data_IF_605339845042
#
_entry.id   IF_605339845042
#
_cell.length_a   1.000
_cell.length_b   1.000
_cell.length_c   1.000
_cell.angle_alpha   90.00
_cell.angle_beta   90.00
_cell.angle_gamma   90.00
#
_symmetry.space_group_name_H-M   'P 1'
#
loop_
_entity.id
_entity.type
_entity.pdbx_description
1 polymer ?
#
# COMPACT_ATOMS: atom_id res chain seq x y z
N UNK A 1 -23.99 15.07 26.12
CA UNK A 1 -22.29 14.12 26.19
C UNK A 1 -21.37 14.57 25.84
N UNK A 2 -20.16 14.91 25.89
CA UNK A 2 -19.10 15.12 25.28
C UNK A 2 -18.06 14.06 25.07
N UNK A 3 -18.14 13.90 23.49
CA UNK A 3 -17.36 12.57 23.16
C UNK A 3 -15.82 13.22 22.84
N UNK A 4 -14.31 12.34 23.13
CA UNK A 4 -13.28 13.04 22.88
C UNK A 4 -12.90 11.86 21.85
N UNK A 5 -12.67 12.60 20.35
CA UNK A 5 -12.41 11.73 19.33
C UNK A 5 -11.00 12.06 18.97
N UNK A 6 -10.29 11.05 19.15
CA UNK A 6 -8.95 11.04 18.47
C UNK A 6 -9.05 10.45 17.48
N UNK A 7 -8.81 11.60 16.11
CA UNK A 7 -8.61 11.58 14.94
C UNK A 7 -7.13 11.74 14.27
N UNK A 8 -6.94 10.39 13.63
CA UNK A 8 -5.47 9.97 13.25
C UNK A 8 -5.10 11.11 12.38
N UNK A 9 -4.25 11.65 12.14
CA UNK A 9 -3.57 12.87 11.34
C UNK A 9 -2.29 12.31 10.70
N UNK A 10 -1.56 11.21 10.76
CA UNK A 10 -0.84 10.72 10.26
C UNK A 10 -1.11 9.06 9.36
N UNK A 11 -0.65 8.42 8.01
CA UNK A 11 -0.83 7.10 7.53
C UNK A 11 -0.08 6.28 8.77
N UNK A 12 0.81 6.54 9.26
CA UNK A 12 1.46 5.64 10.20
C UNK A 12 0.47 5.52 11.45
N UNK A 13 -0.49 6.11 11.97
CA UNK A 13 -1.32 6.08 12.76
C UNK A 13 -2.74 5.18 12.67
N UNK A 14 -2.69 4.72 11.40
CA UNK A 14 -3.93 3.18 11.25
C UNK A 14 -3.31 2.33 10.33
N UNK A 15 -4.14 1.43 10.53
CA UNK A 15 -3.37 0.00 10.43
C UNK A 15 -3.31 -0.50 8.72
N UNK A 16 -3.00 -1.16 8.38
CA UNK A 16 -3.45 -1.63 6.95
C UNK A 16 -4.27 -2.53 7.11
N UNK A 17 -5.16 -3.18 8.00
CA UNK A 17 -6.46 -3.31 8.22
C UNK A 17 -7.43 -2.03 8.56
N UNK A 18 -6.89 -1.60 8.74
CA UNK A 18 -8.18 -0.67 9.27
C UNK A 18 -8.59 0.07 7.52
N UNK A 19 -7.69 -0.26 6.91
CA UNK A 19 -7.61 0.42 4.97
C UNK A 19 -8.32 -0.51 4.41
N UNK A 20 -7.85 -2.10 4.81
CA UNK A 20 -8.33 -2.78 4.25
C UNK A 20 -10.09 -2.92 4.11
N UNK A 21 -10.85 -2.64 5.48
CA UNK A 21 -12.09 -2.67 5.95
C UNK A 21 -12.58 -1.64 5.57
N UNK A 22 -12.25 -0.12 5.76
CA UNK A 22 -12.30 0.94 4.56
C UNK A 22 -12.99 0.39 2.89
N UNK A 23 -11.88 -0.12 2.58
CA UNK A 23 -11.66 -0.19 1.07
C UNK A 23 -13.20 -0.89 0.73
N UNK A 24 -13.51 -2.07 1.47
CA UNK A 24 -14.57 -2.98 1.60
C UNK A 24 -16.09 -2.64 1.89
N UNK A 25 -16.13 -1.43 2.59
CA UNK A 25 -17.51 -1.37 2.79
C UNK A 25 -17.14 0.49 2.19
N UNK A 26 -16.47 0.76 0.98
CA UNK A 26 -16.41 1.75 0.14
C UNK A 26 -16.82 1.39 -1.32
N UNK A 27 -16.45 -0.25 -1.64
CA UNK A 27 -17.09 -1.07 -2.42
C UNK A 27 -18.54 -1.40 -2.29
N UNK A 28 -19.24 -1.64 -1.11
CA UNK A 28 -20.44 -2.19 -0.49
C UNK A 28 -21.52 -0.83 -0.51
N UNK A 29 -20.90 0.64 -0.15
CA UNK A 29 -21.47 1.71 -0.70
C UNK A 29 -20.35 3.34 -0.78
N UNK A 30 -20.49 3.46 -2.30
CA UNK A 30 -19.35 4.46 -2.77
C UNK A 30 -19.33 5.72 -1.77
N UNK A 31 -20.54 6.62 -1.88
CA UNK A 31 -20.76 7.55 -1.19
C UNK A 31 -21.65 7.49 -0.41
N UNK A 32 -21.56 9.10 0.61
CA UNK A 32 -22.47 9.23 1.21
C UNK A 32 -22.70 9.38 3.08
N UNK A 33 -23.60 9.66 3.40
CA UNK A 33 -23.26 10.15 5.29
C UNK A 33 -23.05 8.40 5.58
N UNK A 34 -23.39 7.63 5.63
CA UNK A 34 -22.99 6.37 5.97
C UNK A 34 -21.50 5.69 5.73
N UNK A 35 -20.88 5.86 4.52
CA UNK A 35 -19.61 6.38 4.29
C UNK A 35 -18.93 6.77 5.10
N UNK A 36 -19.45 8.32 4.98
CA UNK A 36 -18.43 8.99 6.68
C UNK A 36 -18.55 8.55 7.84
N UNK A 37 -19.99 8.02 8.47
CA UNK A 37 -19.63 7.57 9.59
C UNK A 37 -18.67 6.24 9.92
N UNK A 38 -18.49 5.14 8.89
CA UNK A 38 -18.00 3.93 8.64
C UNK A 38 -16.59 4.72 8.55
N UNK A 39 -16.12 5.31 8.10
CA UNK A 39 -14.51 5.91 7.88
C UNK A 39 -14.38 6.62 9.82
N UNK A 40 -15.57 7.33 10.11
CA UNK A 40 -15.11 8.00 11.16
C UNK A 40 -15.18 6.33 12.67
N UNK A 41 -15.78 5.23 12.41
CA UNK A 41 -15.61 4.31 13.33
C UNK A 41 -14.32 3.53 12.70
N UNK A 42 -14.09 3.10 11.58
CA UNK A 42 -12.62 2.55 11.31
C UNK A 42 -11.52 3.60 11.88
N UNK A 43 -11.38 4.30 11.39
CA UNK A 43 -10.34 4.91 11.43
C UNK A 43 -10.20 5.68 13.32
N UNK A 44 -11.34 6.26 13.81
CA UNK A 44 -11.28 7.22 14.64
C UNK A 44 -11.43 5.87 16.04
N UNK A 45 -11.88 4.89 15.73
CA UNK A 45 -12.81 3.73 16.88
C UNK A 45 -13.70 4.01 17.81
N UNK A 46 -14.47 4.88 16.82
CA UNK A 46 -15.52 5.22 17.33
C UNK A 46 -16.78 4.18 16.96
N UNK A 47 -17.74 3.44 18.30
CA UNK A 47 -19.06 2.90 17.37
C UNK A 47 -19.75 3.74 16.19
N UNK A 48 -20.78 3.03 15.39
CA UNK A 48 -21.16 3.73 14.20
C UNK A 48 -22.42 4.43 14.85
N UNK A 49 -22.94 3.53 15.89
CA UNK A 49 -24.22 4.54 16.42
C UNK A 49 -24.33 5.89 17.12
N UNK A 50 -22.82 5.79 17.67
CA UNK A 50 -22.13 7.43 18.04
C UNK A 50 -21.83 7.79 17.09
N UNK A 51 -21.02 7.63 15.80
CA UNK A 51 -20.59 8.41 14.76
C UNK A 51 -22.06 9.54 14.27
N UNK A 52 -23.60 8.31 14.03
CA UNK A 52 -24.49 8.90 14.22
C UNK A 52 -25.26 10.51 15.12
N UNK A 53 -24.67 10.55 16.30
CA UNK A 53 -24.92 11.52 17.40
C UNK A 53 -23.81 12.42 17.14
N UNK A 54 -23.00 12.54 16.17
CA UNK A 54 -22.23 13.36 15.73
C UNK A 54 -22.48 15.09 15.04
N UNK A 55 -22.60 16.41 15.25
CA UNK A 55 -23.12 17.07 14.68
C UNK A 55 -22.50 16.86 13.06
N UNK A 56 -23.17 16.77 11.90
CA UNK A 56 -23.05 17.11 10.54
C UNK A 56 -21.45 18.30 10.42
N UNK A 57 -21.63 19.20 11.18
CA UNK A 57 -20.22 20.05 11.03
C UNK A 57 -18.86 19.42 11.54
N UNK A 58 -19.21 18.48 12.52
CA UNK A 58 -18.29 18.19 13.42
C UNK A 58 -17.53 16.29 12.40
N UNK A 59 -18.61 16.06 11.80
CA UNK A 59 -18.63 14.66 11.10
C UNK A 59 -17.69 15.16 9.65
N UNK A 60 -17.80 16.34 8.77
CA UNK A 60 -17.36 16.46 7.48
C UNK A 60 -16.09 17.20 8.26
N UNK A 61 -15.50 18.02 9.69
CA UNK A 61 -14.39 18.04 9.71
C UNK A 61 -13.14 16.85 9.83
N UNK A 62 -14.26 16.17 10.31
CA UNK A 62 -13.52 14.60 10.79
C UNK A 62 -12.70 13.90 9.10
N UNK A 63 -14.01 13.79 8.40
CA UNK A 63 -13.71 13.22 6.87
C UNK A 63 -12.60 14.39 6.17
N UNK A 64 -12.70 15.87 6.53
CA UNK A 64 -12.02 16.58 5.39
C UNK A 64 -10.08 15.97 5.87
N UNK A 65 -10.27 15.88 7.42
CA UNK A 65 -8.86 15.58 8.00
C UNK A 65 -8.28 13.96 7.39
N UNK A 66 -9.38 13.38 7.30
CA UNK A 66 -9.25 11.33 6.92
C UNK A 66 -8.81 11.87 5.26
N UNK A 67 -9.21 12.05 4.60
CA UNK A 67 -9.39 12.46 3.45
C UNK A 67 -7.98 12.86 2.91
N UNK A 68 -7.92 14.43 3.44
CA UNK A 68 -6.63 14.55 3.50
C UNK A 68 -5.51 13.78 3.74
N UNK A 69 -5.21 12.97 5.02
CA UNK A 69 -4.47 11.94 5.39
C UNK A 69 -4.08 11.11 4.44
N UNK A 70 -5.22 10.25 3.62
CA UNK A 70 -5.47 9.12 2.75
C UNK A 70 -4.96 9.78 1.59
N UNK A 71 -4.93 10.89 1.11
CA UNK A 71 -4.20 11.15 -0.19
C UNK A 71 -2.82 11.54 -0.17
N UNK A 72 -2.26 11.33 0.93
CA UNK A 72 -0.80 11.57 1.22
C UNK A 72 0.07 10.82 0.16
N UNK A 73 1.42 10.80 -0.46
CA UNK A 73 2.01 10.28 -0.90
C UNK A 73 3.12 9.57 0.48
N UNK A 74 3.22 9.29 0.79
CA UNK A 74 4.38 8.62 2.22
C UNK A 74 5.18 8.06 1.22
N UNK A 75 6.58 8.47 1.81
CA UNK A 75 8.01 8.07 1.31
C UNK A 75 8.24 6.22 1.48
N UNK A 76 8.98 5.68 1.13
CA UNK A 76 9.54 4.47 1.20
C UNK A 76 9.68 4.54 2.60
N UNK A 77 9.47 3.32 3.28
CA UNK A 77 10.43 3.13 4.85
C UNK A 77 10.70 1.76 4.86
N UNK A 78 12.53 1.82 5.47
CA UNK A 78 12.78 0.58 4.60
C UNK A 78 13.21 -0.62 6.05
N UNK A 79 12.38 0.71 7.33
CA UNK A 79 12.78 -0.28 8.37
C UNK A 79 11.34 -0.03 9.98
N UNK A 80 10.55 -0.09 10.21
CA UNK A 80 9.75 -0.38 10.94
C UNK A 80 9.32 -1.05 12.46
N UNK A 81 9.09 -0.43 13.80
CA UNK A 81 8.25 -1.56 14.07
C UNK A 81 7.03 -1.85 14.61
N UNK A 82 7.18 -2.99 14.67
CA UNK A 82 5.39 -3.64 15.30
C UNK A 82 5.66 -4.90 16.22
N UNK A 83 5.09 -4.53 16.81
CA UNK A 83 4.83 -5.53 18.95
C UNK A 83 6.20 -5.66 19.21
N UNK A 84 7.21 -4.39 19.50
CA UNK A 84 8.67 -4.45 19.89
C UNK A 84 9.58 -5.51 18.76
N UNK A 85 9.18 -5.87 17.67
CA UNK A 85 9.86 -6.58 16.80
C UNK A 85 10.33 -5.43 15.54
N UNK A 86 11.53 -5.59 15.64
CA UNK A 86 12.03 -4.30 14.12
C UNK A 86 11.65 -5.41 12.71
N UNK A 87 11.47 -4.71 11.69
CA UNK A 87 10.70 -5.19 10.62
C UNK A 87 11.60 -4.72 9.22
N UNK A 88 12.52 -5.13 8.30
CA UNK A 88 13.19 -4.08 7.70
C UNK A 88 12.55 -4.98 6.11
N UNK A 89 12.53 -3.73 5.07
CA UNK A 89 12.07 -4.03 3.67
C UNK A 89 13.38 -4.82 3.17
N UNK A 90 13.16 -6.01 2.26
CA UNK A 90 14.12 -6.95 1.81
C UNK A 90 15.10 -5.94 0.96
N UNK A 91 16.66 -6.31 1.62
CA UNK A 91 17.73 -5.09 1.34
C UNK A 91 17.98 -5.17 -0.17
N UNK A 92 17.86 -6.47 -0.72
CA UNK A 92 18.59 -6.68 -2.51
C UNK A 92 16.75 -7.50 -3.47
N UNK A 93 16.33 -6.90 -3.98
CA UNK A 93 15.54 -7.70 -4.70
C UNK A 93 15.88 -7.96 -5.40
N UNK A 94 16.94 -8.69 -6.33
CA UNK A 94 17.55 -9.46 -7.16
C UNK A 94 17.82 -11.06 -6.71
N UNK A 95 18.12 -10.87 -5.05
CA UNK A 95 18.52 -12.31 -4.69
C UNK A 95 17.32 -12.42 -3.77
N UNK A 96 15.67 -11.83 -4.39
CA UNK A 96 14.68 -12.60 -4.12
C UNK A 96 14.24 -14.47 -4.40
N UNK A 97 13.57 -15.18 -3.80
CA UNK A 97 13.50 -16.07 -4.39
C UNK A 97 12.28 -16.52 -5.04
N UNK A 98 12.34 -17.49 -6.45
CA UNK A 98 10.98 -17.48 -6.90
C UNK A 98 9.94 -17.79 -6.27
N UNK A 99 9.74 -18.46 -4.48
CA UNK A 99 8.58 -18.69 -3.63
C UNK A 99 8.51 -17.46 -3.30
N UNK A 100 9.00 -16.38 -3.13
CA UNK A 100 9.21 -14.57 -2.80
C UNK A 100 8.32 -14.00 -3.75
N UNK A 101 8.59 -14.05 -4.85
CA UNK A 101 8.58 -13.50 -6.24
C UNK A 101 6.98 -14.04 -6.07
N UNK A 102 6.41 -15.35 -6.50
CA UNK A 102 5.10 -16.06 -6.73
C UNK A 102 4.15 -15.53 -5.80
N UNK A 103 4.47 -15.64 -4.42
CA UNK A 103 3.61 -14.78 -3.32
C UNK A 103 3.32 -13.33 -3.09
N UNK A 104 4.02 -12.65 -3.36
CA UNK A 104 4.28 -10.98 -3.97
C UNK A 104 3.63 -10.77 -5.25
N UNK A 105 4.15 -11.20 -6.41
CA UNK A 105 3.26 -11.22 -7.37
C UNK A 105 1.10 -11.44 -7.14
N UNK A 106 1.31 -12.89 -7.05
CA UNK A 106 -0.19 -13.24 -6.59
C UNK A 106 -0.81 -12.52 -5.76
N UNK A 107 -0.16 -11.44 -4.61
CA UNK A 107 -1.13 -10.65 -3.67
C UNK A 107 -0.54 -9.31 -3.23
N UNK A 108 -0.03 -8.79 -4.18
CA UNK A 108 0.75 -7.64 -4.61
C UNK A 108 -0.49 -6.76 -5.34
N UNK A 109 -1.69 -7.17 -6.44
CA UNK A 109 -2.40 -6.24 -7.16
C UNK A 109 -4.05 -6.63 -6.11
N UNK A 110 -4.25 -7.29 -4.76
CA UNK A 110 -5.22 -7.22 -4.36
C UNK A 110 -5.19 -6.57 -2.62
N UNK A 111 -5.81 -5.66 -2.74
CA UNK A 111 -5.99 -4.61 -1.14
C UNK A 111 -6.28 -5.82 -0.25
N UNK A 112 -7.21 -6.64 -0.28
CA UNK A 112 -7.57 -7.66 0.99
C UNK A 112 -6.40 -8.68 1.45
N UNK A 113 -5.72 -8.93 0.38
CA UNK A 113 -4.28 -9.74 0.64
C UNK A 113 -3.06 -8.66 0.54
N UNK A 114 -3.12 -7.71 0.52
CA UNK A 114 -2.10 -6.68 1.05
C UNK A 114 -1.10 -6.99 1.81
N UNK A 115 -1.43 -7.77 3.10
CA UNK A 115 -0.60 -8.23 4.09
C UNK A 115 0.04 -9.08 4.02
N UNK A 116 -0.50 -10.18 2.79
CA UNK A 116 0.29 -11.27 2.53
C UNK A 116 1.54 -10.67 1.48
N UNK A 117 1.63 -9.80 0.77
CA UNK A 117 2.75 -8.87 -0.03
C UNK A 117 3.32 -8.56 1.22
N UNK A 118 2.79 -8.19 1.84
CA UNK A 118 3.98 -7.02 2.84
C UNK A 118 4.53 -7.96 3.60
N UNK A 119 4.44 -9.13 4.04
CA UNK A 119 4.86 -10.17 4.41
C UNK A 119 6.68 -11.31 3.81
N UNK A 120 6.36 -10.53 2.71
CA UNK A 120 7.21 -10.70 1.51
C UNK A 120 8.03 -10.06 1.97
N UNK A 121 7.97 -8.81 1.99
CA UNK A 121 8.34 -7.61 1.79
C UNK A 121 9.41 -7.18 2.97
N UNK A 122 8.80 -7.65 4.03
CA UNK A 122 9.34 -7.04 5.36
C UNK A 122 9.46 -8.15 6.13
N UNK A 123 10.34 -8.15 7.29
CA UNK A 123 10.84 -9.24 8.04
C UNK A 123 11.16 -9.11 9.38
N UNK A 124 11.60 -9.90 9.78
CA UNK A 124 12.08 -9.27 11.31
C UNK A 124 13.81 -9.08 11.25
N UNK A 125 14.26 -8.06 11.54
CA UNK A 125 15.77 -7.71 11.34
C UNK A 125 16.49 -8.67 12.43
N UNK A 126 17.46 -9.51 11.95
CA UNK A 126 18.11 -10.23 12.49
C UNK A 126 19.67 -10.08 12.93
N UNK A 127 20.19 -8.70 12.38
CA UNK A 127 21.38 -8.12 12.50
C UNK A 127 20.89 -6.73 12.13
N UNK A 128 22.04 -5.86 12.65
CA UNK A 128 21.94 -4.37 12.37
C UNK A 128 23.54 -3.95 12.19
N UNK A 129 24.14 -4.01 11.38
CA UNK A 129 25.75 -3.22 11.54
C UNK A 129 25.81 -2.26 10.45
N UNK A 130 26.09 -0.97 11.05
CA UNK A 130 26.36 0.20 10.04
C UNK A 130 25.55 0.60 8.85
N UNK A 131 24.27 0.45 9.38
CA UNK A 131 23.50 1.25 8.26
C UNK A 131 23.04 0.14 7.20
N UNK A 132 23.38 -1.40 7.16
CA UNK A 132 23.39 -2.84 6.52
C UNK A 132 22.30 -3.33 7.80
N UNK A 133 21.55 -4.27 7.00
CA UNK A 133 20.95 -5.34 8.51
C UNK A 133 20.67 -6.13 7.13
N UNK A 134 20.25 -7.71 8.11
CA UNK A 134 20.03 -8.75 7.03
C UNK A 134 18.76 -8.73 7.99
N UNK A 135 17.69 -9.34 7.06
CA UNK A 135 16.40 -9.96 7.35
C UNK A 135 16.69 -11.42 7.90
N UNK A 136 15.13 -11.88 8.52
CA UNK A 136 15.11 -13.18 8.82
C UNK A 136 14.59 -13.93 7.23
N UNK A 137 14.75 -15.26 6.85
CA UNK A 137 14.67 -15.59 6.15
C UNK A 137 13.04 -15.85 5.42
N UNK A 138 12.90 -15.95 4.42
CA UNK A 138 11.34 -15.73 3.93
C UNK A 138 10.11 -17.25 4.63
N UNK A 139 9.02 -16.98 5.13
CA UNK A 139 8.49 -17.95 5.18
C UNK A 139 7.27 -17.86 5.05
N UNK A 140 6.15 -18.93 4.43
CA UNK A 140 4.43 -18.06 4.79
C UNK A 140 3.81 -18.12 5.78
N UNK A 141 4.60 -18.46 6.70
CA UNK A 141 4.08 -18.26 7.90
C UNK A 141 3.26 -17.02 8.53
N UNK A 142 2.00 -17.11 9.19
CA UNK A 142 1.42 -15.85 9.90
C UNK A 142 1.40 -14.70 9.17
N UNK A 143 0.89 -14.43 7.98
CA UNK A 143 1.35 -13.10 7.05
C UNK A 143 -0.34 -12.27 7.41
N UNK A 144 -0.99 -12.41 9.05
CA UNK A 144 -2.02 -11.98 8.73
C UNK A 144 -1.48 -10.54 10.64
N UNK A 145 -0.36 -11.29 10.65
CA UNK A 145 0.35 -10.09 11.38
C UNK A 145 1.19 -9.08 11.20
N UNK A 146 0.58 -8.71 9.90
CA UNK A 146 1.21 -7.59 8.74
C UNK A 146 -0.13 -6.49 8.84
N UNK A 147 -1.19 -7.25 8.89
CA UNK A 147 -2.35 -6.44 8.98
C UNK A 147 -2.35 -5.10 10.01
N UNK A 148 -1.74 -5.46 10.90
CA UNK A 148 -0.93 -4.13 11.90
C UNK A 148 0.02 -3.16 11.59
N UNK A 149 0.30 -3.37 10.71
CA UNK A 149 1.43 -2.42 10.32
C UNK A 149 0.82 -1.24 9.89
N UNK A 150 1.79 -0.29 10.26
CA UNK A 150 1.48 1.32 9.41
C UNK A 150 0.81 1.09 8.19
N UNK A 151 -0.07 1.78 7.67
CA UNK A 151 -0.78 2.07 6.02
C UNK A 151 0.72 2.95 5.89
N UNK A 152 0.95 4.29 6.07
CA UNK A 152 2.15 4.92 5.34
C UNK A 152 3.55 3.71 5.06
N UNK A 153 3.80 2.86 6.04
CA UNK A 153 4.80 2.11 5.19
C UNK A 153 4.28 0.87 4.16
N UNK A 154 3.22 0.35 4.12
CA UNK A 154 2.83 -0.65 2.71
C UNK A 154 2.46 0.16 1.64
N UNK A 155 1.78 1.87 1.61
CA UNK A 155 1.86 2.59 0.54
C UNK A 155 3.02 2.62 0.38
N UNK A 156 4.19 3.12 0.96
CA UNK A 156 5.29 4.02 0.57
C UNK A 156 6.07 2.91 -0.40
N UNK A 157 5.75 1.29 0.40
CA UNK A 157 6.68 0.45 -0.52
C UNK A 157 5.88 0.09 -1.72
N UNK A 158 4.28 0.40 -2.34
CA UNK A 158 4.30 0.42 -3.57
C UNK A 158 4.26 1.24 -4.36
N UNK A 159 4.61 2.98 -3.53
CA UNK A 159 5.03 3.78 -4.65
C UNK A 159 6.48 3.87 -4.87
N UNK A 160 7.22 3.17 -3.95
CA UNK A 160 8.68 2.36 -4.46
C UNK A 160 8.64 1.97 -5.49
N UNK A 161 7.61 0.62 -5.43
CA UNK A 161 7.95 -0.20 -6.47
C UNK A 161 7.01 0.72 -7.91
N UNK A 162 6.04 1.27 -7.83
CA UNK A 162 6.05 2.15 -8.92
C UNK A 162 6.72 2.86 -9.47
N UNK A 163 7.58 3.86 -8.20
CA UNK A 163 8.62 4.42 -9.30
C UNK A 163 9.64 3.84 -9.38
N UNK A 164 9.93 2.69 -9.25
CA UNK A 164 11.40 1.79 -10.17
C UNK A 164 10.71 1.33 -10.94
N UNK A 165 9.42 0.39 -11.38
CA UNK A 165 8.94 0.78 -12.64
C UNK A 165 8.83 1.34 -13.72
N UNK A 166 7.99 2.73 -13.66
CA UNK A 166 8.60 3.62 -14.12
C UNK A 166 9.98 3.73 -14.60
N UNK A 167 11.03 3.73 -13.94
CA UNK A 167 12.07 4.45 -14.24
C UNK A 167 13.58 3.14 -15.00
N UNK A 168 12.62 1.84 -15.05
CA UNK A 168 12.87 1.10 -15.91
C UNK A 168 12.32 1.17 -16.93
N UNK A 169 10.86 1.15 -17.19
CA UNK A 169 11.04 1.36 -18.60
C UNK A 169 11.29 2.22 -19.29
N UNK A 170 11.51 3.91 -18.70
CA UNK A 170 12.02 4.69 -19.19
C UNK A 170 13.26 4.51 -19.79
N UNK A 171 14.83 3.50 -18.83
CA UNK A 171 15.68 3.14 -19.20
C UNK A 171 15.46 2.05 -20.32
N UNK A 172 14.62 1.33 -20.94
CA UNK A 172 14.27 0.43 -21.74
C UNK A 172 13.56 1.00 -22.78
N UNK A 173 12.95 1.87 -22.64
CA UNK A 173 12.96 3.08 -24.27
C UNK A 173 14.19 4.17 -24.79
N UNK A 174 14.61 4.17 -23.40
CA UNK A 174 15.73 4.87 -24.08
C UNK A 174 17.29 4.18 -24.48
N UNK A 175 17.15 2.71 -24.02
CA UNK A 175 17.95 2.11 -24.92
C UNK A 175 18.22 1.42 -25.75
N UNK A 176 16.48 1.38 -26.34
CA UNK A 176 16.46 0.63 -27.87
C UNK A 176 17.13 1.44 -28.62
N UNK A 177 18.29 1.64 -29.51
CA UNK A 177 18.42 2.09 -30.70
C UNK A 177 17.97 2.00 -31.91
N UNK A 178 16.57 1.60 -32.01
CA UNK A 178 15.93 1.28 -33.56
C UNK A 178 14.56 1.72 -32.86
N UNK A 179 13.41 2.89 -33.93
CA UNK A 179 12.51 3.16 -33.60
C UNK A 179 11.51 2.40 -33.67
N UNK A 180 11.70 1.40 -34.40
CA UNK A 180 10.94 0.36 -34.66
C UNK A 180 10.76 -0.59 -33.22
N UNK A 181 12.07 -0.94 -32.69
CA UNK A 181 11.92 -1.62 -31.26
C UNK A 181 11.19 -0.92 -30.18
N UNK A 182 11.25 0.78 -30.36
CA UNK A 182 10.62 1.23 -29.68
C UNK A 182 8.84 1.67 -29.60
N UNK A 183 8.40 1.48 -30.56
CA UNK A 183 6.59 1.23 -31.17
C UNK A 183 6.46 0.13 -30.65
N UNK A 184 7.13 -0.77 -30.58
CA UNK A 184 7.19 -2.53 -30.03
C UNK A 184 7.13 -2.39 -28.65
N UNK A 185 7.87 -1.86 -27.66
CA UNK A 185 7.94 -1.40 -26.41
C UNK A 185 7.02 -0.45 -26.11
N UNK A 186 6.33 0.68 -27.01
CA UNK A 186 5.44 0.89 -26.25
C UNK A 186 3.88 0.63 -26.56
N UNK A 187 3.74 -0.54 -27.82
CA UNK A 187 2.56 -1.54 -28.07
C UNK A 187 2.80 -2.14 -26.82
N UNK A 188 3.78 -3.20 -26.11
CA UNK A 188 3.99 -3.66 -25.47
C UNK A 188 2.91 -3.28 -23.69
N UNK A 189 3.76 -1.64 -23.40
CA UNK A 189 3.36 -1.15 -22.23
C UNK A 189 2.20 -1.02 -22.45
N UNK A 190 1.07 -1.08 -23.77
CA UNK A 190 -0.17 -0.14 -23.71
C UNK A 190 -0.99 -1.92 -24.21
N UNK A 191 0.04 -3.48 -24.67
CA UNK A 191 -1.06 -4.29 -24.45
C UNK A 191 -1.28 -5.43 -23.84
N UNK A 192 -2.29 -5.22 -23.03
CA UNK A 192 -3.03 -6.62 -22.10
C UNK A 192 -2.27 -8.02 -22.33
N UNK A 193 -1.50 -7.77 -23.19
CA UNK A 193 -1.33 -9.43 -23.47
C UNK A 193 0.13 -10.30 -23.71
N UNK A 194 1.20 -9.97 -22.68
CA UNK A 194 2.29 -10.41 -23.22
C UNK A 194 2.95 -10.47 -21.87
N UNK A 195 3.08 -11.92 -21.23
CA UNK A 195 3.37 -12.31 -20.27
C UNK A 195 4.94 -12.09 -19.44
N UNK A 196 5.37 -11.05 -19.37
CA UNK A 196 6.40 -10.39 -18.65
C UNK A 196 5.77 -9.94 -17.30
N UNK A 197 6.62 -10.53 -16.38
CA UNK A 197 5.42 -10.70 -15.02
C UNK A 197 5.78 -8.99 -14.34
N UNK A 198 6.80 -8.21 -14.56
CA UNK A 198 7.22 -6.82 -14.36
C UNK A 198 6.02 -6.17 -15.05
N UNK A 199 5.60 -6.05 -15.98
CA UNK A 199 4.87 -5.20 -16.79
C UNK A 199 3.67 -5.59 -16.41
N UNK A 200 2.70 -6.75 -16.05
CA UNK A 200 1.83 -7.03 -15.31
C UNK A 200 1.31 -6.66 -13.98
N UNK A 201 2.59 -6.90 -13.22
CA UNK A 201 2.81 -6.37 -11.75
C UNK A 201 2.60 -4.28 -11.56
N UNK A 202 2.98 -3.86 -12.53
CA UNK A 202 3.27 -2.59 -12.83
C UNK A 202 1.72 -1.67 -13.24
N UNK A 203 1.21 -2.67 -14.27
CA UNK A 203 -0.18 -2.25 -14.54
C UNK A 203 -1.18 -2.28 -13.38
N UNK A 204 -1.35 -3.50 -12.76
CA UNK A 204 -1.57 -3.79 -11.50
C UNK A 204 -1.58 -2.92 -10.22
N UNK A 205 -0.35 -2.45 -10.14
CA UNK A 205 -0.05 -1.22 -9.14
C UNK A 205 -0.64 0.27 -9.92
N UNK A 206 -0.80 0.05 -11.13
CA UNK A 206 -1.17 2.00 -11.06
C UNK A 206 -2.48 1.49 -11.10
N UNK A 207 -3.12 0.46 -11.61
CA UNK A 207 -4.97 0.50 -11.53
C UNK A 207 -4.86 0.33 -10.14
N UNK A 208 -4.33 -0.01 -8.93
CA UNK A 208 -4.23 0.06 -7.90
C UNK A 208 -4.64 1.50 -7.00
N UNK A 209 -2.98 2.38 -7.89
CA UNK A 209 -3.18 3.86 -7.12
C UNK A 209 -4.05 4.85 -7.97
N UNK A 210 -4.78 4.34 -9.08
CA UNK A 210 -5.64 4.99 -9.43
C UNK A 210 -7.36 4.67 -8.77
N UNK A 211 -7.27 3.21 -8.46
CA UNK A 211 -8.34 2.76 -7.50
C UNK A 211 -8.49 3.57 -6.07
N UNK A 212 -7.14 4.29 -5.78
CA UNK A 212 -7.53 4.81 -4.19
C UNK A 212 -7.60 6.63 -4.78
N UNK A 213 -8.40 6.71 -6.06
CA UNK A 213 -8.08 8.48 -6.58
C UNK A 213 -6.78 8.77 -6.22
N UNK A 214 -5.59 8.48 -5.97
CA UNK A 214 -4.41 9.29 -5.73
C UNK A 214 -4.15 9.42 -6.77
N UNK A 215 -4.08 10.36 -7.17
CA UNK A 215 -3.61 11.65 -8.18
C UNK A 215 -1.66 11.05 -8.46
N UNK A 216 -1.35 10.29 -9.66
CA UNK A 216 -0.41 10.14 -9.97
C UNK A 216 0.57 11.49 -10.46
N UNK A 217 -0.24 12.49 -10.72
CA UNK A 217 0.61 13.58 -11.12
C UNK A 217 1.36 14.56 -10.03
#
# INVERSE_FOLDING_TARGET
MQIEINVPTSLNEITLEQYQKFLKASEETPEGSFLDAKMIEIFCGIPLSDSYKLKMSSVQAIVDILTDMLNEKPAHIDKFSLDGVQYGFIPDLDEMSLGEYVDLDGNASDWQKMHVAMNVLYRPVITSKKGKYNIKEYTADDPDKMKDMPLGVALGSLFFFYNLGLELSKHTILSSSNQAEMEIIQEQLTSEKNGDGTHQFLVSLEGMLESLKISLN
#
